data_IF_457614138448
#
_entry.id   IF_457614138448
#
_cell.length_a   1.000
_cell.length_b   1.000
_cell.length_c   1.000
_cell.angle_alpha   90.00
_cell.angle_beta   90.00
_cell.angle_gamma   90.00
#
_symmetry.space_group_name_H-M   'P 1'
#
loop_
_entity.id
_entity.type
_entity.pdbx_description
1 polymer ?
#
# COMPACT_ATOMS: atom_id res chain seq x y z
N UNK A 1 -3.81 -1.98 4.06
CA UNK A 1 -5.14 -1.22 4.32
C UNK A 1 -5.09 -0.03 4.56
N UNK A 2 -5.08 0.61 4.14
CA UNK A 2 -4.91 2.55 4.30
C UNK A 2 -6.06 2.66 5.22
N UNK A 3 -4.94 3.30 6.52
CA UNK A 3 -6.15 3.60 7.84
C UNK A 3 -7.42 4.78 8.19
N UNK A 4 -7.19 5.72 7.42
CA UNK A 4 -8.46 6.37 7.16
C UNK A 4 -9.97 5.55 6.96
N UNK A 5 -9.60 4.51 5.89
CA UNK A 5 -10.58 3.93 5.73
C UNK A 5 -11.31 2.75 6.72
N UNK A 6 -10.32 2.47 7.77
CA UNK A 6 -10.28 1.93 9.08
C UNK A 6 -10.16 2.15 10.24
N UNK A 7 -10.35 3.21 10.51
CA UNK A 7 -10.73 4.01 11.68
C UNK A 7 -11.46 5.12 12.07
N UNK A 8 -11.48 5.73 13.04
CA UNK A 8 -12.23 7.03 12.69
C UNK A 8 -12.23 7.64 14.34
N UNK A 9 -12.37 9.32 13.87
CA UNK A 9 -12.33 10.14 15.20
C UNK A 9 -10.87 10.15 15.51
N UNK A 10 -10.29 10.40 13.66
CA UNK A 10 -8.75 10.29 14.11
C UNK A 10 -8.40 11.83 14.21
N UNK A 11 -7.48 12.45 15.20
CA UNK A 11 -6.65 13.72 15.60
C UNK A 11 -5.16 13.08 15.95
N UNK A 12 -4.85 14.71 15.93
CA UNK A 12 -3.45 14.69 16.90
C UNK A 12 -3.58 15.10 18.31
N UNK A 13 -2.81 14.57 19.32
CA UNK A 13 -2.66 14.50 20.93
C UNK A 13 -1.10 15.25 20.65
N UNK A 14 -0.89 16.33 21.27
CA UNK A 14 0.32 16.91 22.04
C UNK A 14 1.56 17.05 20.78
N UNK A 15 0.74 17.21 19.22
CA UNK A 15 1.36 17.32 18.16
C UNK A 15 2.02 16.45 17.24
N UNK A 16 2.14 15.57 17.86
CA UNK A 16 3.12 14.30 17.72
C UNK A 16 2.25 12.69 17.63
N UNK A 17 1.00 12.59 18.55
CA UNK A 17 0.66 11.30 18.94
C UNK A 17 -0.35 11.16 17.66
N UNK A 18 -0.68 10.55 17.17
CA UNK A 18 -1.49 10.02 16.48
C UNK A 18 -2.63 9.49 16.69
N UNK A 19 -3.69 9.89 17.42
CA UNK A 19 -4.98 8.97 17.90
C UNK A 19 -6.43 8.81 17.43
N UNK A 20 -6.58 7.48 17.46
CA UNK A 20 -7.47 7.09 16.62
C UNK A 20 -8.52 6.44 17.58
N UNK A 21 -9.88 5.85 16.42
CA UNK A 21 -10.63 4.45 16.92
C UNK A 21 -10.58 3.71 15.62
N UNK A 22 -9.59 2.79 16.01
CA UNK A 22 -9.56 1.48 15.27
C UNK A 22 -10.01 0.07 15.21
N UNK A 23 -10.70 -0.14 13.85
CA UNK A 23 -11.76 -1.70 13.68
C UNK A 23 -11.09 -2.77 14.35
N UNK A 24 -11.03 -3.64 14.55
CA UNK A 24 -10.59 -5.13 15.03
C UNK A 24 -11.07 -6.10 13.95
N UNK A 25 -10.56 -7.19 13.77
CA UNK A 25 -11.28 -8.24 12.62
C UNK A 25 -12.62 -9.13 13.16
N UNK A 26 -12.63 -8.74 14.75
CA UNK A 26 -13.38 -8.96 15.17
C UNK A 26 -15.36 -8.10 15.07
N UNK A 27 -14.65 -7.21 14.50
CA UNK A 27 -15.89 -5.98 14.37
C UNK A 27 -15.74 -4.95 16.11
N UNK A 28 -14.97 -5.25 16.98
CA UNK A 28 -15.16 -4.18 17.97
C UNK A 28 -14.19 -3.14 17.54
N UNK A 29 -14.26 -1.78 17.62
CA UNK A 29 -13.41 -1.03 17.80
C UNK A 29 -12.52 -0.46 19.25
N UNK A 30 -11.09 -0.18 18.99
CA UNK A 30 -10.51 0.57 20.35
C UNK A 30 -9.59 1.66 20.04
N UNK A 31 -9.99 2.50 21.04
CA UNK A 31 -8.86 3.34 20.81
C UNK A 31 -7.43 3.36 20.77
N UNK A 32 -6.58 3.53 20.08
CA UNK A 32 -5.51 3.47 19.81
C UNK A 32 -4.60 4.58 19.65
N UNK A 33 -2.92 4.86 19.71
CA UNK A 33 -2.42 6.07 19.82
C UNK A 33 -1.24 5.56 18.95
N UNK A 34 -0.66 6.21 18.17
CA UNK A 34 0.93 6.26 17.37
C UNK A 34 1.46 7.42 17.83
N UNK A 35 2.60 6.98 18.06
CA UNK A 35 3.50 8.28 18.43
C UNK A 35 4.58 8.61 17.53
N UNK A 36 4.20 9.65 16.66
CA UNK A 36 4.65 9.59 15.04
C UNK A 36 6.34 10.14 14.99
N UNK A 37 7.09 10.78 16.39
CA UNK A 37 8.05 11.45 16.69
C UNK A 37 9.01 10.20 16.22
N UNK A 38 8.73 8.59 16.69
CA UNK A 38 9.37 7.56 16.92
C UNK A 38 9.39 7.03 14.86
N UNK A 39 8.84 8.05 14.41
CA UNK A 39 8.70 7.15 13.03
C UNK A 39 9.16 8.23 12.08
N UNK A 40 8.82 9.74 12.07
CA UNK A 40 9.11 11.00 11.46
C UNK A 40 10.17 11.64 11.99
N UNK A 41 10.97 12.19 10.97
CA UNK A 41 11.89 13.07 11.28
C UNK A 41 11.49 14.23 10.45
N UNK A 42 12.87 15.27 10.91
CA UNK A 42 13.05 16.47 9.57
C UNK A 42 14.32 16.31 9.42
N UNK A 43 14.46 16.16 7.64
CA UNK A 43 15.52 16.63 6.62
C UNK A 43 15.38 17.84 6.30
N UNK A 44 16.84 18.35 6.55
CA UNK A 44 16.30 20.17 5.97
C UNK A 44 14.66 20.75 5.13
N UNK A 45 14.26 20.44 6.42
CA UNK A 45 12.74 20.84 6.03
C UNK A 45 11.42 20.04 5.10
N UNK A 46 12.16 18.54 5.10
CA UNK A 46 11.21 17.88 4.60
C UNK A 46 11.07 16.44 6.00
N UNK A 47 10.01 16.10 5.84
CA UNK A 47 9.73 14.46 6.70
C UNK A 47 10.19 13.83 5.81
N UNK A 48 11.10 13.00 7.22
CA UNK A 48 11.97 11.57 6.85
C UNK A 48 11.67 10.68 7.34
N UNK A 49 11.51 9.75 6.59
CA UNK A 49 10.60 8.16 7.28
C UNK A 49 11.71 6.97 7.28
N UNK A 50 12.82 7.32 7.14
CA UNK A 50 14.12 6.73 6.68
C UNK A 50 15.14 6.59 7.96
N UNK A 51 15.09 7.25 8.72
CA UNK A 51 16.14 7.57 9.92
C UNK A 51 15.71 7.03 11.36
N UNK A 52 14.99 6.07 11.55
CA UNK A 52 14.30 5.68 12.82
C UNK A 52 15.08 6.31 14.28
N UNK A 53 15.67 7.06 14.33
CA UNK A 53 16.51 7.53 15.23
C UNK A 53 15.85 9.20 15.79
N UNK A 54 15.28 8.59 17.61
CA UNK A 54 14.50 9.74 18.35
C UNK A 54 14.85 11.07 18.22
N UNK A 55 16.70 10.99 18.32
CA UNK A 55 17.25 12.05 18.08
C UNK A 55 16.96 13.09 16.55
N UNK A 56 16.20 12.69 15.98
CA UNK A 56 15.35 13.09 14.82
C UNK A 56 14.14 13.58 14.71
N UNK A 57 12.93 13.46 15.88
CA UNK A 57 11.28 13.62 15.54
C UNK A 57 11.58 15.31 15.31
N UNK A 58 10.62 14.81 14.47
CA UNK A 58 10.01 16.59 13.77
C UNK A 58 9.54 17.11 14.63
N UNK A 59 8.90 16.76 15.67
CA UNK A 59 7.82 17.93 16.64
C UNK A 59 8.91 18.67 16.97
N UNK A 60 10.25 18.01 17.65
CA UNK A 60 11.10 19.33 18.11
C UNK A 60 11.58 20.42 17.35
N UNK A 61 11.48 19.87 16.06
CA UNK A 61 11.87 21.66 14.88
C UNK A 61 10.82 22.04 14.40
N UNK A 62 9.85 21.34 14.36
CA UNK A 62 8.47 21.81 13.25
C UNK A 62 7.85 22.90 14.24
N UNK A 63 7.04 23.71 13.44
CA UNK A 63 5.73 24.26 13.88
C UNK A 63 4.58 24.38 13.24
N UNK A 64 3.03 24.58 13.20
CA UNK A 64 2.11 25.05 12.54
C UNK A 64 1.75 23.26 12.19
N UNK A 65 2.22 22.39 13.26
CA UNK A 65 1.20 21.07 12.62
C UNK A 65 -0.32 20.57 12.73
N UNK A 66 0.00 20.35 11.68
CA UNK A 66 -1.89 20.02 11.85
C UNK A 66 -2.13 18.66 10.86
N UNK A 67 -3.19 17.72 11.61
CA UNK A 67 -3.51 16.89 10.96
C UNK A 67 -5.07 16.98 10.47
N UNK A 68 -4.92 16.47 9.09
CA UNK A 68 -6.67 16.68 8.25
C UNK A 68 -6.63 15.38 7.09
N UNK A 69 -8.10 14.46 7.49
CA UNK A 69 -8.08 13.74 6.36
C UNK A 69 -6.73 12.71 5.72
N UNK A 70 -6.36 11.84 6.88
CA UNK A 70 -5.41 11.42 6.93
C UNK A 70 -3.91 11.93 6.56
N UNK A 71 -3.38 13.34 6.44
CA UNK A 71 -2.42 14.64 5.71
C UNK A 71 -2.13 14.88 6.69
N UNK A 72 -0.43 14.72 7.71
CA UNK A 72 -0.17 15.82 8.27
C UNK A 72 0.81 16.66 7.42
N UNK A 73 0.36 18.29 7.67
CA UNK A 73 1.21 19.47 7.49
C UNK A 73 1.99 20.13 8.36
N UNK A 74 3.26 20.27 8.26
CA UNK A 74 3.76 20.82 9.34
C UNK A 74 4.88 21.95 8.75
N UNK A 75 5.43 23.42 9.25
CA UNK A 75 6.42 24.05 9.18
C UNK A 75 7.78 23.06 9.41
N UNK A 76 8.38 22.87 9.04
CA UNK A 76 9.69 22.07 9.04
C UNK A 76 11.24 22.94 8.74
N UNK A 77 12.08 22.81 9.86
CA UNK A 77 13.04 23.60 10.05
C UNK A 77 14.00 23.67 9.06
N UNK A 78 14.45 24.55 8.03
CA UNK A 78 15.60 23.42 7.52
C UNK A 78 17.37 23.83 8.08
N UNK A 79 18.29 23.33 7.45
CA UNK A 79 19.59 23.46 7.97
C UNK A 79 19.70 25.37 8.07
N UNK A 80 19.52 26.21 7.22
CA UNK A 80 19.51 27.52 7.08
C UNK A 80 18.72 28.09 8.49
N UNK A 81 17.93 27.30 8.82
CA UNK A 81 16.97 27.95 9.92
C UNK A 81 16.00 28.78 9.75
N UNK A 82 15.82 28.66 8.25
CA UNK A 82 14.04 29.03 7.26
C UNK A 82 13.04 28.07 7.74
N UNK A 83 12.15 27.99 7.23
CA UNK A 83 11.20 27.18 7.43
C UNK A 83 10.53 26.67 6.44
N UNK A 84 10.23 25.29 5.72
CA UNK A 84 9.47 24.45 4.55
C UNK A 84 8.13 24.54 5.53
N UNK A 85 7.11 24.60 4.52
CA UNK A 85 5.98 23.88 4.75
C UNK A 85 5.68 22.93 3.87
N UNK A 86 5.68 21.71 4.28
CA UNK A 86 5.64 20.46 4.19
C UNK A 86 4.57 19.81 4.35
N UNK A 87 3.91 18.46 3.75
CA UNK A 87 2.74 17.43 4.17
C UNK A 87 3.27 16.08 3.55
N UNK A 88 3.28 14.99 4.44
CA UNK A 88 2.75 13.70 4.17
C UNK A 88 1.44 13.27 4.34
N UNK A 89 1.48 12.31 3.54
CA UNK A 89 -0.26 11.34 3.70
C UNK A 89 0.50 10.29 4.89
N UNK A 90 -0.04 10.03 6.06
CA UNK A 90 -0.05 9.56 6.65
C UNK A 90 -0.86 7.79 6.37
N UNK A 91 -1.79 7.97 5.09
CA UNK A 91 -2.41 7.03 4.25
C UNK A 91 -1.11 6.00 4.21
N UNK A 92 -0.02 6.52 3.70
CA UNK A 92 1.32 5.52 2.74
C UNK A 92 2.02 5.14 4.18
N UNK A 93 1.71 5.84 5.02
CA UNK A 93 2.95 4.99 6.28
C UNK A 93 2.18 4.33 7.77
N UNK A 94 1.05 4.59 7.75
CA UNK A 94 0.28 3.98 9.08
C UNK A 94 -0.92 2.90 8.75
N UNK A 95 -1.11 2.15 9.29
CA UNK A 95 -2.41 0.58 9.01
C UNK A 95 -2.93 0.62 10.48
N UNK A 96 -4.09 0.23 10.15
CA UNK A 96 -4.78 -0.28 11.72
C UNK A 96 -4.65 -1.86 10.87
N UNK A 97 -3.57 -2.25 12.09
CA UNK A 97 -2.84 -3.12 12.35
C UNK A 97 -3.94 -4.40 13.37
N UNK A 98 -5.40 -4.79 13.39
CA UNK A 98 -5.98 -5.81 13.72
C UNK A 98 -6.58 -4.52 15.21
N UNK A 99 -7.12 -3.12 14.64
CA UNK A 99 -7.26 -2.42 15.79
C UNK A 99 -6.35 -1.94 16.62
N UNK A 100 -4.99 -1.60 16.19
CA UNK A 100 -3.91 -0.98 16.52
C UNK A 100 -3.50 0.08 15.63
N UNK A 101 -2.97 1.21 15.65
CA UNK A 101 -1.81 1.77 14.44
C UNK A 101 -0.83 1.62 14.84
N UNK A 102 0.11 1.11 13.55
CA UNK A 102 1.39 0.76 13.35
C UNK A 102 1.59 1.58 12.32
N UNK A 103 3.00 2.02 12.19
CA UNK A 103 3.89 2.53 11.13
C UNK A 103 4.74 1.62 10.70
N UNK A 104 4.47 1.60 9.47
CA UNK A 104 5.01 0.97 8.15
C UNK A 104 6.23 1.92 7.39
N UNK A 105 7.42 1.36 7.65
CA UNK A 105 8.57 2.07 7.64
C UNK A 105 8.82 2.30 5.77
N UNK A 106 7.96 1.28 4.98
CA UNK A 106 8.05 1.42 3.45
C UNK A 106 7.22 2.24 2.69
N UNK A 107 6.65 3.40 2.33
CA UNK A 107 5.74 3.53 1.22
C UNK A 107 6.45 2.62 0.23
N UNK A 108 5.24 1.68 0.34
CA UNK A 108 5.17 0.75 -1.10
C UNK A 108 5.08 -0.31 -0.18
N UNK A 109 3.68 -0.91 0.02
CA UNK A 109 3.14 -2.19 0.16
C UNK A 109 1.83 -2.46 -0.59
N UNK A 110 1.24 -2.94 -0.20
CA UNK A 110 -0.43 -3.00 -1.12
C UNK A 110 -0.57 -1.86 -2.14
N UNK A 111 -0.69 -2.61 -3.21
CA UNK A 111 -1.07 -1.71 -4.55
C UNK A 111 -1.49 -0.93 -4.34
N UNK A 112 -2.71 -0.75 -4.10
CA UNK A 112 -4.04 -0.07 -3.77
C UNK A 112 -3.78 0.73 -3.13
N UNK A 113 -3.09 0.53 -2.11
CA UNK A 113 -2.60 1.68 -1.03
C UNK A 113 -1.28 2.93 -1.76
N UNK A 114 0.07 2.03 -2.53
CA UNK A 114 1.01 3.02 -2.48
C UNK A 114 0.74 3.14 -3.99
N UNK A 115 -0.14 2.98 -5.36
CA UNK A 115 0.43 2.76 -6.37
C UNK A 115 -1.31 3.18 -7.22
N UNK A 116 -0.95 4.67 -8.29
CA UNK A 116 -2.55 5.23 -8.76
C UNK A 116 -2.37 4.49 -10.33
N UNK A 117 -3.56 5.33 -10.91
CA UNK A 117 -3.34 5.28 -12.18
C UNK A 117 -3.03 3.51 -13.17
N UNK A 118 -4.08 2.79 -12.42
CA UNK A 118 -3.61 1.28 -13.02
C UNK A 118 -4.41 0.88 -14.41
N UNK A 119 -3.34 0.54 -15.51
CA UNK A 119 -4.14 0.17 -16.49
C UNK A 119 -3.23 -1.11 -16.46
N UNK A 120 -4.11 -2.31 -17.49
CA UNK A 120 -3.75 -3.58 -17.76
C UNK A 120 -4.13 -3.51 -19.09
N UNK A 121 -2.70 -3.96 -20.41
CA UNK A 121 -2.61 -4.06 -21.52
C UNK A 121 -1.73 -5.34 -21.61
N UNK A 122 -2.71 -6.25 -22.43
CA UNK A 122 -2.31 -7.62 -22.46
C UNK A 122 -2.20 -8.46 -21.33
N UNK A 123 -0.97 -8.37 -20.90
CA UNK A 123 -0.41 -8.72 -19.20
C UNK A 123 0.36 -8.51 -18.21
N UNK A 124 0.47 -6.69 -19.43
CA UNK A 124 1.27 -5.76 -18.29
C UNK A 124 0.65 -5.11 -18.11
N UNK A 125 1.01 -5.35 -16.52
CA UNK A 125 0.11 -4.10 -15.31
C UNK A 125 0.98 -3.38 -15.23
N UNK A 126 0.67 -1.48 -15.73
CA UNK A 126 1.17 -0.37 -15.45
C UNK A 126 0.45 0.74 -14.42
N UNK A 127 1.20 1.42 -13.42
CA UNK A 127 1.07 1.99 -12.50
C UNK A 127 2.03 2.96 -12.19
N UNK A 128 1.31 3.97 -11.83
CA UNK A 128 2.30 4.83 -10.76
C UNK A 128 2.26 4.73 -9.55
N UNK A 129 3.56 4.38 -9.24
CA UNK A 129 3.91 3.82 -7.75
C UNK A 129 4.85 4.99 -7.11
N UNK A 130 4.29 5.28 -5.79
CA UNK A 130 4.84 6.10 -4.81
C UNK A 130 6.12 5.64 -4.60
N UNK A 131 7.35 6.35 -4.67
CA UNK A 131 8.88 5.86 -4.37
C UNK A 131 9.30 6.17 -2.93
N UNK A 132 10.19 6.37 -2.25
CA UNK A 132 11.14 6.98 -1.45
C UNK A 132 11.63 8.08 -1.21
N UNK A 133 11.34 8.39 -2.92
CA UNK A 133 11.48 9.78 -3.03
C UNK A 133 10.49 11.34 -2.30
N UNK A 134 9.32 9.97 -2.01
CA UNK A 134 7.99 10.97 -2.32
C UNK A 134 7.24 11.13 -3.55
N UNK A 135 7.76 10.85 -4.66
CA UNK A 135 7.38 11.18 -6.11
C UNK A 135 6.64 9.72 -6.95
N UNK A 136 5.82 9.91 -7.49
CA UNK A 136 5.41 9.10 -8.15
C UNK A 136 6.07 8.47 -9.48
N UNK A 137 6.74 7.43 -9.29
CA UNK A 137 7.72 6.92 -10.61
C UNK A 137 6.34 5.99 -12.24
N UNK A 138 6.30 6.03 -12.50
CA UNK A 138 5.83 5.12 -13.65
C UNK A 138 6.72 3.55 -13.63
N UNK A 139 5.61 2.84 -13.20
CA UNK A 139 6.02 1.17 -13.16
C UNK A 139 5.21 0.18 -13.53
N UNK A 140 5.79 -1.12 -14.49
CA UNK A 140 5.22 -2.13 -14.97
C UNK A 140 5.83 -2.99 -14.95
N UNK A 141 4.63 -4.13 -14.69
CA UNK A 141 5.08 -5.59 -14.25
C UNK A 141 4.20 -6.81 -15.51
N UNK A 142 5.11 -7.37 -15.62
CA UNK A 142 4.47 -8.31 -16.92
C UNK A 142 3.89 -9.83 -15.62
N UNK A 143 2.50 -9.68 -15.76
CA UNK A 143 1.54 -10.89 -15.16
C UNK A 143 1.69 -11.92 -15.61
N UNK A 144 2.40 -12.69 -17.13
CA UNK A 144 2.20 -13.42 -18.01
C UNK A 144 3.93 -14.51 -17.34
N UNK A 145 4.55 -13.51 -16.84
CA UNK A 145 6.10 -13.96 -16.08
C UNK A 145 5.69 -14.92 -15.03
N UNK A 146 5.05 -14.70 -14.34
CA UNK A 146 4.63 -14.93 -13.21
C UNK A 146 2.93 -15.97 -12.75
N UNK A 147 1.74 -15.39 -13.52
CA UNK A 147 0.71 -16.27 -13.58
C UNK A 147 0.54 -17.19 -14.66
N UNK A 148 -0.27 -18.42 -14.15
CA UNK A 148 -0.32 -19.26 -15.20
C UNK A 148 -1.78 -19.82 -14.85
N UNK A 149 -2.66 -20.77 -15.48
CA UNK A 149 -3.58 -21.22 -15.22
C UNK A 149 -3.61 -22.79 -15.06
N UNK A 150 -4.47 -23.13 -13.75
CA UNK A 150 -4.58 -24.66 -13.57
C UNK A 150 -6.38 -25.13 -12.84
N UNK A 151 -6.44 -25.73 -13.66
CA UNK A 151 -7.61 -26.12 -13.45
C UNK A 151 -9.10 -25.15 -13.87
N UNK A 152 -8.92 -24.23 -14.63
CA UNK A 152 -9.76 -22.87 -14.78
C UNK A 152 -10.22 -21.95 -14.02
N UNK A 153 -8.41 -21.61 -12.51
CA UNK A 153 -8.14 -20.49 -12.21
C UNK A 153 -6.96 -20.39 -12.99
N UNK A 154 -6.99 -19.20 -12.88
CA UNK A 154 -5.30 -18.11 -12.64
C UNK A 154 -4.44 -18.22 -11.27
N UNK A 155 -3.53 -18.76 -11.80
CA UNK A 155 -2.87 -19.30 -9.98
C UNK A 155 -1.40 -18.28 -10.20
N UNK A 156 -0.78 -17.60 -9.28
CA UNK A 156 0.16 -17.36 -8.85
C UNK A 156 1.74 -18.10 -9.26
N UNK A 157 1.29 -19.52 -9.10
CA UNK A 157 2.47 -20.14 -9.41
C UNK A 157 2.50 -20.81 -10.39
N UNK A 158 2.86 -19.72 -11.72
CA UNK A 158 2.76 -20.45 -13.24
C UNK A 158 3.49 -19.55 -14.23
N UNK A 159 3.66 -19.85 -15.50
CA UNK A 159 4.04 -18.82 -17.00
C UNK A 159 3.01 -18.96 -17.22
N UNK A 160 2.99 -17.97 -18.56
CA UNK A 160 2.35 -17.90 -19.43
C UNK A 160 0.30 -17.99 -19.46
N UNK A 161 -0.32 -17.47 -17.88
CA UNK A 161 -1.49 -17.42 -18.46
C UNK A 161 -2.03 -17.18 -19.65
N UNK A 162 -1.52 -16.19 -20.10
CA UNK A 162 -2.59 -14.78 -21.55
C UNK A 162 -2.50 -15.99 -22.37
N UNK A 163 -1.62 -17.02 -22.75
CA UNK A 163 -2.18 -18.29 -23.66
C UNK A 163 -3.50 -18.67 -23.54
N UNK A 164 -3.64 -18.37 -22.20
CA UNK A 164 -5.16 -19.32 -21.95
C UNK A 164 -6.07 -18.63 -21.25
N UNK A 165 -5.91 -17.39 -21.40
CA UNK A 165 -7.02 -16.12 -21.42
C UNK A 165 -7.34 -15.23 -22.16
N UNK A 166 -8.37 -14.90 -22.26
CA UNK A 166 -9.20 -13.80 -22.95
C UNK A 166 -9.82 -12.92 -21.97
N UNK A 167 -9.73 -11.44 -22.79
CA UNK A 167 -11.41 -10.57 -22.20
C UNK A 167 -10.08 -10.30 -20.37
N UNK A 168 -8.84 -10.29 -20.38
CA UNK A 168 -8.45 -9.78 -19.15
C UNK A 168 -8.19 -8.68 -18.76
N UNK A 169 -8.69 -8.01 -17.62
CA UNK A 169 -8.91 -6.83 -17.00
C UNK A 169 -8.28 -6.63 -15.99
N UNK A 170 -7.95 -5.61 -15.46
CA UNK A 170 -7.59 -4.92 -13.79
C UNK A 170 -8.99 -4.63 -13.40
N UNK A 171 -9.82 -5.17 -11.83
CA UNK A 171 -10.77 -4.15 -11.39
C UNK A 171 -10.60 -4.18 -9.89
N UNK A 172 -10.91 -2.77 -9.42
CA UNK A 172 -10.97 -2.86 -7.73
C UNK A 172 -12.12 -2.87 -7.29
N UNK A 173 -12.38 -3.97 -6.33
CA UNK A 173 -13.65 -4.21 -5.72
C UNK A 173 -13.54 -4.30 -4.24
N UNK A 174 -13.87 -3.06 -3.79
CA UNK A 174 -13.63 -2.68 -2.15
C UNK A 174 -12.30 -2.67 -1.84
N UNK A 175 -11.50 -3.99 -1.17
CA UNK A 175 -10.08 -3.28 -0.76
C UNK A 175 -9.44 -4.52 -1.46
N UNK A 176 -9.69 -4.92 -2.99
CA UNK A 176 -8.89 -6.01 -3.31
C UNK A 176 -8.99 -5.54 -4.90
N UNK A 177 -7.64 -5.94 -5.11
CA UNK A 177 -7.20 -5.78 -6.55
C UNK A 177 -7.09 -6.73 -7.29
N UNK A 178 -8.34 -7.06 -8.56
CA UNK A 178 -8.38 -8.28 -9.10
C UNK A 178 -7.78 -8.06 -10.55
N UNK A 179 -7.46 -9.40 -10.99
CA UNK A 179 -7.17 -9.65 -12.19
C UNK A 179 -8.62 -10.59 -12.54
N UNK A 180 -9.28 -10.02 -13.62
CA UNK A 180 -10.55 -10.57 -13.89
C UNK A 180 -9.90 -11.09 -15.38
N UNK A 181 -10.48 -12.25 -15.75
CA UNK A 181 -9.90 -12.67 -16.91
C UNK A 181 -11.47 -14.37 -17.46
N UNK A 182 -11.39 -14.51 -18.33
CA UNK A 182 -12.42 -15.72 -19.02
C UNK A 182 -11.11 -16.79 -19.32
N UNK A 183 -10.85 -18.02 -18.92
CA UNK A 183 -9.92 -19.27 -18.74
C UNK A 183 -10.57 -20.17 -19.58
N UNK A 184 -9.81 -20.58 -20.84
CA UNK A 184 -10.01 -21.55 -21.65
C UNK A 184 -10.43 -22.97 -20.56
N UNK A 185 -11.45 -23.67 -20.79
CA UNK A 185 -11.28 -24.77 -19.94
C UNK A 185 -12.13 -26.16 -20.91
N UNK A 186 -12.10 -27.60 -20.63
CA UNK A 186 -12.31 -28.41 -20.96
C UNK A 186 -13.29 -28.18 -22.02
N UNK A 187 -12.73 -28.48 -23.69
CA UNK A 187 -14.11 -28.19 -24.82
C UNK A 187 -14.10 -27.19 -25.63
N UNK A 188 -12.74 -26.55 -25.39
CA UNK A 188 -13.15 -25.01 -25.75
C UNK A 188 -14.07 -24.08 -25.13
N UNK A 189 -14.49 -24.66 -24.16
CA UNK A 189 -15.26 -23.29 -23.22
C UNK A 189 -14.39 -22.33 -22.37
N UNK A 190 -14.70 -21.18 -22.22
CA UNK A 190 -14.53 -20.33 -21.48
C UNK A 190 -15.09 -20.24 -20.13
N UNK A 191 -14.45 -19.77 -19.29
CA UNK A 191 -15.29 -19.73 -17.40
C UNK A 191 -14.60 -18.61 -16.93
N UNK A 192 -15.50 -17.77 -16.21
CA UNK A 192 -15.05 -16.27 -15.68
C UNK A 192 -13.57 -17.09 -14.72
N UNK A 193 -12.75 -16.37 -14.32
CA UNK A 193 -11.74 -16.93 -13.03
C UNK A 193 -11.28 -15.02 -12.78
N UNK A 194 -11.19 -14.95 -11.55
CA UNK A 194 -10.87 -13.50 -10.40
C UNK A 194 -9.33 -14.31 -9.98
N UNK A 195 -8.44 -13.69 -9.98
CA UNK A 195 -7.00 -13.48 -8.91
C UNK A 195 -6.89 -12.40 -7.95
N UNK A 196 -7.07 -12.57 -7.36
CA UNK A 196 -6.27 -10.95 -6.41
C UNK A 196 -4.58 -10.70 -6.30
N UNK A 197 -4.36 -9.68 -6.91
CA UNK A 197 -2.90 -9.78 -7.29
C UNK A 197 -2.60 -8.96 -5.75
N UNK A 198 -3.39 -8.46 -5.14
CA UNK A 198 -2.63 -8.02 -3.73
C UNK A 198 -2.19 -9.03 -2.87
N UNK A 199 -1.85 -10.36 -3.47
CA UNK A 199 -1.68 -10.99 -2.66
C UNK A 199 -0.11 -11.33 -3.22
N UNK A 200 0.62 -10.95 -4.22
CA UNK A 200 1.57 -11.57 -4.92
C UNK A 200 2.16 -9.87 -5.38
N UNK A 201 1.23 -9.10 -5.76
CA UNK A 201 1.90 -7.40 -6.36
C UNK A 201 2.54 -6.83 -5.53
N UNK A 202 3.30 -5.98 -5.19
CA UNK A 202 3.58 -4.62 -4.69
C UNK A 202 3.80 -3.53 -5.14
N UNK A 203 4.04 -2.54 -4.61
CA UNK A 203 5.29 -1.61 -4.90
C UNK A 203 6.33 -1.43 -3.71
N UNK A 204 7.75 -1.47 -4.21
CA UNK A 204 8.82 -2.13 -4.01
C UNK A 204 9.72 -0.25 -4.21
N UNK A 205 9.65 0.38 -3.48
CA UNK A 205 10.20 2.13 -3.60
C UNK A 205 10.14 2.58 -5.04
N UNK A 206 9.10 2.77 -5.49
CA UNK A 206 8.37 3.47 -6.81
C UNK A 206 8.29 1.91 -8.18
N UNK A 207 8.33 0.64 -7.67
CA UNK A 207 8.30 -0.04 -8.73
C UNK A 207 7.68 -1.12 -7.97
N UNK A 208 6.69 -1.59 -9.19
CA UNK A 208 6.04 -2.85 -9.31
C UNK A 208 6.30 -4.19 -8.75
N UNK A 209 6.73 -4.78 -8.23
CA UNK A 209 7.34 -5.98 -7.73
C UNK A 209 6.66 -7.27 -7.54
N UNK A 210 6.76 -8.64 -8.49
CA UNK A 210 5.72 -9.64 -7.78
C UNK A 210 6.79 -10.49 -6.73
N UNK A 211 6.24 -10.87 -5.30
CA UNK A 211 6.11 -11.51 -4.36
C UNK A 211 5.83 -12.75 -3.88
N UNK A 212 6.25 -14.29 -4.11
CA UNK A 212 5.41 -15.02 -3.77
C UNK A 212 6.10 -14.96 -2.50
N UNK A 213 5.11 -14.99 -1.60
CA UNK A 213 5.15 -15.22 -0.04
C UNK A 213 4.85 -16.46 0.41
N UNK A 214 5.47 -18.25 -0.13
CA UNK A 214 5.29 -19.46 0.55
C UNK A 214 5.78 -19.90 2.19
N UNK A 215 6.10 -18.77 2.87
CA UNK A 215 5.89 -18.65 4.60
C UNK A 215 4.85 -18.08 5.31
N UNK A 216 3.84 -17.58 4.76
CA UNK A 216 2.76 -17.55 5.36
C UNK A 216 1.64 -18.79 5.71
N UNK A 217 1.25 -19.69 5.92
CA UNK A 217 0.41 -20.40 6.85
C UNK A 217 -0.91 -20.75 6.10
N UNK A 218 -1.60 -20.27 4.84
CA UNK A 218 -2.35 -20.48 4.30
C UNK A 218 -1.78 -21.20 3.12
N UNK A 219 -1.97 -22.75 3.38
CA UNK A 219 -1.97 -23.41 2.02
C UNK A 219 -2.65 -22.94 0.32
N UNK A 220 -2.18 -23.03 -0.39
CA UNK A 220 -3.34 -22.54 -1.81
C UNK A 220 -4.12 -23.97 -1.97
N UNK A 221 -4.99 -23.90 -1.19
CA UNK A 221 -5.63 -24.95 -1.49
C UNK A 221 -6.04 -24.70 -3.01
N UNK A 222 -5.62 -25.92 -4.03
CA UNK A 222 -5.66 -26.57 -4.95
C UNK A 222 -6.09 -27.90 -4.72
N UNK A 223 -8.18 -27.71 -4.53
CA UNK A 223 -8.91 -28.87 -4.16
C UNK A 223 -8.71 -29.46 -5.66
#
# INVERSE_FOLDING_TARGET
MVFTLTTYDAFLKDNHILVAYCYSKDGSSRRCELDLDKHLGNNDGWFDTTTPDRSHAFSHSARDITYKDGTLRASLRKLSKDYNITTICLDSYVVNANGQLQFCKTPGGEILSSCRAFSLTDSVLSALCLGMDHTWHASSTDLNGHYGVYKGAVVPIGTHFHRDVRNACFQVRGARALLCAEVRVALGKFEHAEVDLSNCVFNREGRLTFVLDLSGGKPFKLD
#
